data_IF_698307303938
#
_entry.id   IF_698307303938
#
_cell.length_a   1.000
_cell.length_b   1.000
_cell.length_c   1.000
_cell.angle_alpha   90.00
_cell.angle_beta   90.00
_cell.angle_gamma   90.00
#
_symmetry.space_group_name_H-M   'P 1'
#
loop_
_entity.id
_entity.type
_entity.pdbx_description
1 polymer ?
#
# COMPACT_ATOMS: atom_id res chain seq x y z
N UNK A 1 55.89 -32.66 54.16
CA UNK A 1 54.34 -33.21 54.72
C UNK A 1 53.65 -32.50 53.37
N UNK A 2 53.24 -33.21 52.01
CA UNK A 2 52.69 -32.74 51.09
C UNK A 2 51.72 -31.90 51.48
N UNK A 3 51.31 -30.64 50.72
CA UNK A 3 49.89 -30.23 50.64
C UNK A 3 49.55 -29.67 49.41
N UNK A 4 48.99 -30.13 48.09
CA UNK A 4 48.26 -29.94 46.99
C UNK A 4 47.02 -29.01 47.25
N UNK A 5 47.70 -28.15 46.64
CA UNK A 5 45.93 -26.77 46.29
C UNK A 5 46.29 -26.73 44.69
N UNK A 6 45.27 -27.36 43.90
CA UNK A 6 45.15 -27.09 42.29
C UNK A 6 44.56 -26.17 42.30
N UNK A 7 44.87 -24.92 41.41
CA UNK A 7 43.77 -23.97 41.18
C UNK A 7 43.53 -24.25 40.03
N UNK A 8 41.58 -24.89 40.25
CA UNK A 8 40.76 -24.90 38.46
C UNK A 8 40.86 -23.91 38.43
N UNK A 9 40.98 -23.89 37.05
CA UNK A 9 40.81 -22.77 36.27
C UNK A 9 39.18 -23.09 35.70
N UNK A 10 38.52 -22.22 35.62
CA UNK A 10 37.00 -22.24 35.32
C UNK A 10 36.84 -21.33 33.95
N UNK A 11 37.16 -22.27 33.16
CA UNK A 11 36.80 -21.57 31.73
C UNK A 11 35.14 -21.97 31.50
N UNK A 12 34.60 -20.57 31.61
CA UNK A 12 33.18 -20.68 31.04
C UNK A 12 33.56 -20.61 29.82
N UNK A 13 32.85 -21.50 29.05
CA UNK A 13 32.57 -21.60 27.68
C UNK A 13 30.84 -20.79 27.65
N UNK A 14 31.08 -19.52 27.05
CA UNK A 14 29.77 -18.92 26.59
C UNK A 14 29.37 -19.65 25.23
N UNK A 15 28.04 -20.13 25.37
CA UNK A 15 27.84 -21.22 24.29
C UNK A 15 26.66 -19.84 23.67
N UNK A 16 26.95 -19.09 22.74
CA UNK A 16 25.76 -17.84 22.22
C UNK A 16 25.19 -19.16 21.18
N UNK A 17 24.06 -19.59 21.34
CA UNK A 17 22.86 -20.08 20.37
C UNK A 17 22.20 -18.92 19.70
N UNK A 18 23.20 -18.66 18.37
CA UNK A 18 22.35 -17.84 17.60
C UNK A 18 20.82 -18.68 17.13
N UNK A 19 19.36 -18.66 17.33
CA UNK A 19 18.75 -18.65 16.94
C UNK A 19 17.90 -18.32 16.21
N UNK A 20 18.81 -18.22 14.96
CA UNK A 20 18.16 -17.78 13.33
C UNK A 20 17.01 -18.62 13.01
N UNK A 21 16.12 -18.73 13.67
CA UNK A 21 14.73 -19.34 12.85
C UNK A 21 13.96 -18.17 12.09
N UNK A 22 14.86 -18.54 10.69
CA UNK A 22 14.32 -18.41 9.54
C UNK A 22 13.19 -19.17 9.36
N UNK A 23 11.49 -18.87 9.41
CA UNK A 23 10.95 -19.61 8.77
C UNK A 23 10.30 -18.41 7.74
N UNK A 24 11.00 -19.30 6.90
CA UNK A 24 10.53 -18.89 5.17
C UNK A 24 9.00 -19.40 5.32
N UNK A 25 8.16 -18.43 5.51
CA UNK A 25 6.79 -18.62 5.17
C UNK A 25 7.01 -19.06 3.59
N UNK A 26 6.00 -20.38 3.88
CA UNK A 26 5.19 -20.43 2.45
C UNK A 26 4.52 -19.66 1.75
N UNK A 27 5.36 -18.30 0.52
CA UNK A 27 4.52 -17.81 0.54
C UNK A 27 3.48 -18.10 -0.50
N UNK A 28 2.25 -18.11 -0.30
CA UNK A 28 0.91 -18.74 -0.59
C UNK A 28 1.11 -18.77 -2.23
N UNK A 29 0.75 -19.43 -3.27
CA UNK A 29 0.76 -19.05 -4.93
C UNK A 29 -0.27 -17.85 -4.99
N UNK A 30 0.14 -17.40 -6.30
CA UNK A 30 -1.25 -16.37 -6.43
C UNK A 30 -2.41 -16.80 -6.48
N UNK A 31 -2.69 -18.14 -7.07
CA UNK A 31 -3.92 -18.76 -6.98
C UNK A 31 -5.11 -19.43 -5.37
N UNK A 32 -3.85 -19.08 -4.42
CA UNK A 32 -4.16 -19.18 -3.43
C UNK A 32 -5.27 -17.86 -2.57
N UNK A 33 -4.33 -16.55 -2.99
CA UNK A 33 -4.83 -15.55 -2.42
C UNK A 33 -6.17 -14.47 -3.52
N UNK A 34 -5.90 -15.28 -4.75
CA UNK A 34 -6.22 -13.98 -5.82
C UNK A 34 -7.23 -14.87 -6.57
N UNK A 35 -7.85 -13.80 -7.32
CA UNK A 35 -8.34 -14.04 -8.47
C UNK A 35 -8.50 -13.16 -9.23
N UNK A 36 -8.19 -13.01 -10.65
CA UNK A 36 -7.87 -12.15 -11.88
C UNK A 36 -8.57 -12.26 -12.85
N UNK A 37 -9.02 -10.32 -13.64
CA UNK A 37 -9.90 -10.41 -14.42
C UNK A 37 -9.29 -9.60 -15.56
N UNK A 38 -8.29 -10.63 -16.68
CA UNK A 38 -7.91 -10.10 -17.48
C UNK A 38 -7.47 -11.14 -18.60
N UNK A 39 -7.77 -11.25 -19.92
CA UNK A 39 -7.45 -11.62 -20.99
C UNK A 39 -6.11 -12.77 -20.69
N UNK A 40 -5.76 -14.12 -21.09
CA UNK A 40 -4.81 -15.03 -20.50
C UNK A 40 -3.48 -14.80 -21.46
N UNK A 41 -3.25 -14.20 -21.96
CA UNK A 41 -2.24 -13.40 -22.56
C UNK A 41 -1.81 -12.03 -21.93
N UNK A 42 -2.16 -11.75 -20.87
CA UNK A 42 -2.15 -10.73 -20.26
C UNK A 42 -1.58 -10.63 -18.40
N UNK A 43 -1.77 -12.09 -18.31
CA UNK A 43 -1.21 -12.37 -16.51
C UNK A 43 -0.24 -13.06 -17.26
N UNK A 44 1.20 -13.11 -16.78
CA UNK A 44 1.91 -14.03 -16.79
C UNK A 44 3.23 -14.27 -15.27
N UNK A 45 3.76 -15.63 -14.74
CA UNK A 45 4.34 -15.40 -13.93
C UNK A 45 5.97 -15.70 -14.15
N UNK A 46 6.91 -15.58 -13.20
CA UNK A 46 8.07 -16.01 -13.83
C UNK A 46 7.89 -17.21 -13.26
N UNK A 47 9.49 -18.08 -13.59
CA UNK A 47 9.09 -19.76 -13.98
C UNK A 47 9.28 -19.96 -12.29
N UNK A 48 9.57 -19.96 -11.66
CA UNK A 48 9.52 -20.06 -10.05
C UNK A 48 7.78 -19.63 -9.26
N UNK A 49 7.20 -19.12 -10.12
CA UNK A 49 5.55 -18.50 -9.73
C UNK A 49 5.36 -17.58 -8.84
N UNK A 50 6.71 -16.73 -8.68
CA UNK A 50 6.52 -15.64 -7.27
C UNK A 50 6.53 -14.49 -7.71
N UNK A 51 7.14 -14.00 -9.16
CA UNK A 51 6.69 -13.11 -9.69
C UNK A 51 5.97 -13.15 -10.55
N UNK A 52 4.34 -11.82 -10.51
CA UNK A 52 3.71 -11.81 -11.46
C UNK A 52 3.17 -10.17 -12.49
N UNK A 53 3.57 -10.80 -13.33
CA UNK A 53 3.21 -9.79 -14.46
C UNK A 53 2.07 -9.38 -14.89
N UNK A 54 1.01 -8.15 -15.01
CA UNK A 54 0.50 -7.87 -15.21
C UNK A 54 0.49 -6.98 -16.71
N UNK A 55 0.34 -7.00 -17.49
CA UNK A 55 0.72 -6.08 -18.99
C UNK A 55 -1.12 -5.42 -19.22
N UNK A 56 -0.47 -4.60 -20.20
CA UNK A 56 -1.53 -3.57 -20.59
C UNK A 56 -1.21 -3.24 -22.33
N UNK A 57 -2.39 -3.43 -22.76
CA UNK A 57 -1.90 -3.33 -24.62
C UNK A 57 -3.39 -2.69 -25.01
N UNK A 58 -3.12 -2.00 -26.03
CA UNK A 58 -4.16 -1.49 -27.16
C UNK A 58 -5.84 -1.87 -26.96
N UNK A 59 -5.94 -3.21 -26.45
CA UNK A 59 -6.63 -4.01 -26.32
C UNK A 59 -7.27 -4.39 -24.98
N UNK A 60 -6.94 -4.38 -24.14
CA UNK A 60 -7.49 -4.39 -22.53
C UNK A 60 -6.12 -4.62 -21.77
N UNK A 61 -6.74 -3.94 -20.71
CA UNK A 61 -5.58 -3.78 -19.22
C UNK A 61 -5.79 -5.65 -18.82
N UNK A 62 -5.16 -5.31 -17.78
CA UNK A 62 -5.32 -6.74 -16.61
C UNK A 62 -5.59 -5.86 -15.33
N UNK A 63 -6.12 -7.05 -14.01
CA UNK A 63 -6.60 -7.15 -12.73
C UNK A 63 -6.42 -8.18 -11.81
N UNK A 64 -6.37 -8.02 -10.62
CA UNK A 64 -6.57 -9.18 -9.78
C UNK A 64 -7.42 -8.36 -8.41
N UNK A 65 -7.77 -9.47 -7.71
CA UNK A 65 -8.21 -8.95 -6.56
C UNK A 65 -8.03 -10.23 -5.50
N UNK A 66 -8.12 -9.84 -4.21
CA UNK A 66 -7.79 -10.88 -2.95
C UNK A 66 -9.07 -11.83 -3.11
N UNK A 67 -9.06 -12.85 -3.07
CA UNK A 67 -10.53 -13.60 -2.79
C UNK A 67 -10.99 -13.46 -1.31
N UNK A 68 -10.81 -13.03 -0.32
CA UNK A 68 -10.83 -12.53 0.98
C UNK A 68 -11.06 -11.14 1.06
N UNK A 69 -12.02 -10.61 2.14
CA UNK A 69 -11.88 -9.35 2.73
C UNK A 69 -11.80 -9.13 3.88
N UNK A 70 -11.17 -7.90 4.34
CA UNK A 70 -10.27 -7.74 5.32
C UNK A 70 -10.76 -6.51 5.84
N UNK A 71 -10.86 -6.30 7.22
CA UNK A 71 -11.53 -4.66 8.02
C UNK A 71 -10.57 -4.65 8.74
N UNK A 72 -9.47 -3.57 8.36
CA UNK A 72 -8.05 -3.59 9.61
C UNK A 72 -7.38 -4.48 9.09
N UNK A 73 -6.24 -3.90 9.84
CA UNK A 73 -4.94 -4.68 9.55
C UNK A 73 -3.42 -3.84 9.02
N UNK A 74 -2.66 -4.64 8.22
CA UNK A 74 -1.59 -4.35 7.86
C UNK A 74 -1.57 -4.93 6.23
N UNK A 75 -1.71 -4.39 5.04
CA UNK A 75 -1.73 -5.04 4.07
C UNK A 75 0.16 -4.47 2.72
N UNK A 76 0.56 -5.58 2.31
CA UNK A 76 1.36 -4.88 1.60
C UNK A 76 1.80 -5.87 0.76
N UNK A 77 2.04 -4.81 -0.23
CA UNK A 77 2.93 -5.38 -1.80
C UNK A 77 4.47 -5.12 -2.33
N UNK A 78 4.74 -6.30 -2.90
CA UNK A 78 5.99 -5.42 -3.20
C UNK A 78 5.91 -5.05 -4.97
N UNK A 79 5.82 -3.98 -5.35
CA UNK A 79 5.93 -3.35 -6.92
C UNK A 79 6.97 -2.86 -7.59
N UNK A 80 6.92 -3.15 -8.48
CA UNK A 80 8.01 -2.82 -10.00
C UNK A 80 7.15 -1.85 -11.01
N UNK A 81 7.16 -0.96 -11.28
CA UNK A 81 6.52 -0.06 -12.65
C UNK A 81 6.53 -0.89 -13.79
N UNK A 82 6.23 0.15 -14.81
CA UNK A 82 6.17 0.12 -16.14
C UNK A 82 7.57 0.78 -16.77
N UNK A 83 8.64 0.40 -16.87
CA UNK A 83 9.81 1.17 -17.58
C UNK A 83 9.55 1.49 -19.12
N UNK A 84 10.57 2.68 -18.85
CA UNK A 84 10.29 3.56 -20.11
C UNK A 84 9.19 4.39 -20.29
N UNK A 85 8.79 4.83 -21.40
CA UNK A 85 7.62 5.68 -21.86
C UNK A 85 6.51 4.88 -20.84
N UNK A 86 5.58 5.19 -20.39
CA UNK A 86 4.82 5.40 -19.52
C UNK A 86 3.30 6.02 -19.30
N UNK A 87 3.58 7.14 -19.78
CA UNK A 87 2.45 8.42 -19.84
C UNK A 87 0.94 7.69 -20.43
N UNK A 88 0.42 8.25 -19.89
CA UNK A 88 -1.19 7.98 -19.92
C UNK A 88 -1.65 6.35 -19.23
N UNK A 89 -0.87 5.69 -18.63
CA UNK A 89 -0.29 4.52 -17.87
C UNK A 89 -0.75 4.76 -16.66
N UNK A 90 -1.80 3.98 -15.49
CA UNK A 90 -1.78 3.70 -14.60
C UNK A 90 -1.95 2.64 -14.29
N UNK A 91 -0.75 2.35 -12.95
CA UNK A 91 -0.80 0.91 -12.59
C UNK A 91 -1.12 1.11 -10.66
N UNK A 92 -2.28 0.67 -10.71
CA UNK A 92 -2.64 0.79 -9.11
C UNK A 92 -2.60 -0.28 -8.39
N UNK A 93 -2.94 -0.15 -6.98
CA UNK A 93 -2.90 -0.69 -6.04
C UNK A 93 -3.65 -0.02 -5.03
N UNK A 94 -4.87 -0.55 -4.67
CA UNK A 94 -5.87 -0.33 -3.69
C UNK A 94 -6.85 -1.47 -2.84
N UNK A 95 -7.76 -0.60 -1.64
CA UNK A 95 -8.86 -1.46 -1.52
C UNK A 95 -9.70 -1.05 -1.72
N UNK A 96 -11.12 -1.75 -1.79
CA UNK A 96 -12.19 -1.32 -2.16
C UNK A 96 -13.14 -2.69 -1.20
N UNK A 97 -14.22 -1.87 -0.81
CA UNK A 97 -15.63 -2.86 -0.47
C UNK A 97 -15.97 -3.71 -1.43
N UNK A 98 -16.32 -3.07 -3.03
CA UNK A 98 -17.49 -3.61 -3.54
C UNK A 98 -16.40 -3.92 -5.14
N UNK A 99 -16.97 -5.29 -5.62
CA UNK A 99 -16.32 -5.93 -6.62
C UNK A 99 -16.18 -4.37 -8.10
N UNK A 100 -15.63 -3.40 -8.07
CA UNK A 100 -15.48 -2.35 -8.94
C UNK A 100 -15.73 -1.41 -8.42
N UNK A 101 -16.00 -0.16 -8.69
CA UNK A 101 -15.95 0.93 -8.65
C UNK A 101 -17.16 1.78 -8.15
N UNK A 102 -17.97 0.88 -7.26
CA UNK A 102 -19.61 0.65 -6.65
C UNK A 102 -20.19 2.13 -6.27
N UNK A 103 -21.35 2.84 -6.27
CA UNK A 103 -21.69 3.74 -5.83
C UNK A 103 -21.51 4.15 -4.52
N UNK A 104 -21.43 3.34 -3.22
CA UNK A 104 -21.51 3.52 -2.47
C UNK A 104 -20.08 2.77 -1.93
N UNK A 105 -19.45 2.72 -2.40
CA UNK A 105 -17.99 2.10 -2.06
C UNK A 105 -16.85 3.04 -0.93
N UNK A 106 -16.48 2.42 0.01
CA UNK A 106 -15.22 2.32 0.54
C UNK A 106 -14.17 2.00 -0.32
N UNK A 107 -13.26 3.15 -0.71
CA UNK A 107 -11.68 3.05 -1.15
C UNK A 107 -10.68 3.31 -0.43
N UNK A 108 -9.07 2.71 -0.49
CA UNK A 108 -8.05 3.27 0.00
C UNK A 108 -6.98 3.08 -1.30
N UNK A 109 -6.21 4.30 -2.04
CA UNK A 109 -5.92 3.89 -3.49
C UNK A 109 -4.41 4.80 -2.91
N UNK A 110 -3.39 3.29 -3.96
CA UNK A 110 -2.33 3.68 -4.61
C UNK A 110 -2.81 4.02 -5.75
N UNK A 111 -2.34 5.16 -6.83
CA UNK A 111 -2.20 4.85 -8.15
C UNK A 111 -0.80 5.67 -8.73
N UNK A 112 -0.34 4.86 -9.43
CA UNK A 112 0.88 5.43 -9.95
C UNK A 112 1.08 5.60 -11.87
N UNK A 113 1.13 7.29 -11.56
CA UNK A 113 0.70 8.08 -12.48
C UNK A 113 1.73 7.99 -13.45
N UNK A 114 1.89 6.92 -14.38
CA UNK A 114 2.91 7.17 -15.85
C UNK A 114 3.30 8.16 -16.54
N UNK A 115 4.94 7.94 -16.84
CA UNK A 115 5.35 9.51 -17.18
C UNK A 115 5.92 9.15 -18.68
N UNK A 116 6.68 10.14 -19.03
CA UNK A 116 7.37 10.02 -20.79
C UNK A 116 8.77 9.63 -20.05
N UNK A 117 9.71 8.92 -20.23
CA UNK A 117 11.27 8.40 -20.72
C UNK A 117 11.70 9.85 -20.16
N UNK A 118 12.31 9.20 -18.60
CA UNK A 118 13.23 10.01 -18.28
C UNK A 118 12.59 11.11 -17.12
N UNK A 119 11.19 11.07 -17.55
CA UNK A 119 10.65 12.27 -16.19
C UNK A 119 10.21 11.56 -15.04
N UNK A 120 9.90 11.61 -13.80
CA UNK A 120 9.74 11.43 -12.73
C UNK A 120 7.89 10.53 -13.09
N UNK A 121 7.84 9.27 -12.29
CA UNK A 121 6.48 8.73 -11.46
C UNK A 121 5.95 9.78 -10.36
N UNK A 122 4.72 9.25 -10.69
CA UNK A 122 4.00 10.03 -9.57
C UNK A 122 3.21 9.25 -8.57
N UNK A 123 3.53 9.06 -7.60
CA UNK A 123 2.05 8.30 -6.64
C UNK A 123 0.87 9.05 -6.04
N UNK A 124 -0.03 8.80 -6.57
CA UNK A 124 -0.95 9.70 -5.65
C UNK A 124 -2.41 8.40 -4.65
N UNK A 125 -2.37 9.17 -3.76
CA UNK A 125 -2.92 8.31 -2.85
C UNK A 125 -4.11 9.20 -2.92
N UNK A 126 -6.13 8.04 -2.51
CA UNK A 126 -6.89 8.88 -2.50
C UNK A 126 -7.52 8.30 -1.29
N UNK A 127 -8.60 8.48 -0.75
CA UNK A 127 -9.27 7.74 0.12
C UNK A 127 -11.10 8.14 -0.12
N UNK A 128 -12.08 7.36 -0.40
CA UNK A 128 -13.40 7.59 -0.46
C UNK A 128 -13.95 6.66 0.72
N UNK A 129 -14.83 7.34 1.06
CA UNK A 129 -16.47 6.77 1.78
C UNK A 129 -17.40 7.21 1.27
N UNK A 130 -18.06 6.04 1.30
CA UNK A 130 -19.93 6.22 0.72
C UNK A 130 -19.74 6.41 -1.01
N UNK A 131 -18.79 6.55 -1.41
CA UNK A 131 -18.97 6.91 -2.71
C UNK A 131 -17.89 7.89 -3.32
N UNK A 132 -17.70 8.98 -2.49
CA UNK A 132 -17.21 9.89 -2.23
C UNK A 132 -15.83 9.92 -1.93
N UNK A 133 -15.09 10.60 -3.45
CA UNK A 133 -13.94 10.28 -3.14
C UNK A 133 -13.20 12.22 -2.93
N UNK A 134 -12.18 12.44 -3.80
CA UNK A 134 -11.68 13.57 -4.10
C UNK A 134 -10.94 13.82 -3.15
N UNK A 135 -9.49 13.51 -2.56
CA UNK A 135 -9.19 13.28 -1.23
C UNK A 135 -7.48 12.88 -1.96
N UNK A 136 -7.25 13.62 -2.69
CA UNK A 136 -5.76 12.99 -3.58
C UNK A 136 -4.97 13.83 -3.27
N UNK A 137 -3.80 13.45 -2.42
CA UNK A 137 -2.31 13.74 -2.53
C UNK A 137 -1.64 12.74 -3.33
N UNK A 138 -0.94 14.02 -3.92
CA UNK A 138 0.34 13.21 -5.17
C UNK A 138 1.77 13.87 -4.60
N UNK A 139 2.42 12.34 -4.58
CA UNK A 139 4.05 13.09 -4.79
C UNK A 139 5.22 12.17 -5.69
N UNK A 140 5.93 13.00 -5.73
CA UNK A 140 7.35 12.20 -6.48
C UNK A 140 8.06 11.09 -5.29
N UNK A 141 8.70 10.51 -6.04
CA UNK A 141 9.82 9.63 -5.55
C UNK A 141 11.32 9.92 -5.29
N UNK A 142 11.36 9.24 -4.51
CA UNK A 142 12.56 9.15 -4.25
C UNK A 142 13.66 8.43 -4.38
N UNK A 143 13.11 7.52 -5.42
CA UNK A 143 13.98 6.44 -6.43
C UNK A 143 12.93 6.44 -7.51
N UNK A 144 13.82 6.04 -8.66
CA UNK A 144 13.26 4.93 -9.50
C UNK A 144 12.63 3.58 -9.39
N UNK A 145 10.83 4.12 -9.14
CA UNK A 145 10.46 2.71 -9.17
C UNK A 145 10.37 1.92 -10.13
N UNK A 146 10.55 2.18 -11.14
CA UNK A 146 10.74 0.80 -12.56
C UNK A 146 12.20 0.31 -12.43
N UNK A 147 13.02 0.61 -11.76
CA UNK A 147 14.25 -0.16 -11.80
C UNK A 147 14.22 -1.47 -10.85
N UNK A 148 13.36 -1.38 -9.64
CA UNK A 148 13.67 -2.03 -8.56
C UNK A 148 12.42 -2.51 -7.85
N UNK A 149 12.13 -3.42 -7.34
CA UNK A 149 10.96 -3.64 -6.29
C UNK A 149 10.77 -3.09 -5.17
N UNK A 150 10.10 -2.24 -4.70
CA UNK A 150 9.27 -1.30 -3.35
C UNK A 150 8.24 -2.42 -3.03
N UNK A 151 8.14 -1.75 -1.42
CA UNK A 151 7.18 -2.22 -0.83
C UNK A 151 6.23 -1.19 -0.45
N UNK A 152 5.18 -1.42 -1.50
CA UNK A 152 3.81 0.10 -0.76
C UNK A 152 2.60 -0.80 -0.04
N UNK A 153 2.20 -0.06 1.15
CA UNK A 153 1.96 -0.88 2.30
C UNK A 153 0.54 0.45 2.82
N UNK A 154 -0.49 -0.31 3.01
CA UNK A 154 -1.33 0.34 4.10
C UNK A 154 -1.51 -0.42 5.32
N UNK A 155 -1.76 0.59 6.78
CA UNK A 155 -1.44 0.58 7.30
C UNK A 155 -3.42 0.97 7.93
N UNK A 156 -4.53 -0.01 7.98
CA UNK A 156 -5.68 0.57 8.36
C UNK A 156 -6.05 0.04 9.65
N UNK A 157 -6.84 1.06 10.56
CA UNK A 157 -7.38 0.70 12.07
C UNK A 157 -8.24 1.45 12.42
N UNK A 158 -8.86 1.91 13.13
CA UNK A 158 -10.00 2.43 13.59
C UNK A 158 -9.38 3.72 13.94
N UNK A 159 -7.91 4.18 14.46
CA UNK A 159 -7.85 5.40 14.23
C UNK A 159 -7.20 6.70 13.30
N UNK A 160 -6.47 5.13 12.50
CA UNK A 160 -5.69 6.08 11.26
C UNK A 160 -5.79 5.17 10.45
N UNK A 161 -5.41 5.58 8.52
CA UNK A 161 -5.03 4.95 7.92
C UNK A 161 -3.28 5.71 7.19
N UNK A 162 -2.43 4.99 7.20
CA UNK A 162 -1.16 5.42 6.62
C UNK A 162 -0.82 4.28 6.00
N UNK A 163 -0.48 5.22 4.57
CA UNK A 163 0.32 4.69 3.25
C UNK A 163 1.75 4.86 3.88
N UNK A 164 2.15 3.73 3.15
CA UNK A 164 3.84 3.51 3.39
C UNK A 164 4.25 3.37 1.91
N UNK A 165 5.80 3.62 1.85
CA UNK A 165 6.41 3.27 0.82
C UNK A 165 7.96 2.72 1.19
N UNK A 166 8.22 1.29 0.96
CA UNK A 166 9.04 1.16 2.08
C UNK A 166 9.33 1.67 3.52
N UNK A 167 7.86 1.27 4.17
CA UNK A 167 8.27 1.83 6.21
C UNK A 167 7.88 3.12 5.68
N UNK A 168 8.62 4.06 4.72
CA UNK A 168 7.96 5.05 5.36
C UNK A 168 6.77 5.68 4.87
N UNK A 169 6.40 6.65 6.22
CA UNK A 169 4.89 6.76 6.22
C UNK A 169 4.54 8.29 4.73
N UNK A 170 4.15 8.31 3.79
CA UNK A 170 3.67 9.21 2.65
C UNK A 170 2.85 10.01 3.08
N UNK A 171 1.30 9.26 4.09
CA UNK A 171 -0.21 10.37 4.49
C UNK A 171 -0.27 9.66 5.38
N UNK A 172 -0.64 10.67 6.30
CA UNK A 172 -1.73 9.87 7.69
C UNK A 172 -2.74 10.61 7.27
N UNK A 173 -3.81 9.41 7.88
CA UNK A 173 -4.97 9.96 7.18
C UNK A 173 -6.33 9.73 8.83
N UNK A 174 -6.06 10.53 9.73
CA UNK A 174 -6.80 10.62 11.20
C UNK A 174 -8.26 10.59 10.79
N UNK A 175 -8.61 9.21 11.97
CA UNK A 175 -10.22 9.45 12.17
C UNK A 175 -10.66 10.45 13.43
N UNK A 176 -11.31 10.78 13.16
CA UNK A 176 -11.50 12.44 14.23
C UNK A 176 -13.03 11.47 14.96
N UNK A 177 -13.21 10.21 15.55
CA UNK A 177 -14.11 9.50 16.26
C UNK A 177 -15.33 10.54 16.95
N UNK A 178 -16.08 11.09 15.65
CA UNK A 178 -17.37 12.01 15.78
C UNK A 178 -18.39 11.46 14.68
N UNK A 179 -19.52 11.95 14.64
CA UNK A 179 -20.32 11.35 13.80
C UNK A 179 -20.44 11.86 12.56
N UNK A 180 -20.63 11.17 11.38
CA UNK A 180 -20.27 11.60 10.03
C UNK A 180 -19.15 11.89 9.54
N UNK A 181 -17.72 11.66 10.55
CA UNK A 181 -16.77 11.41 10.06
C UNK A 181 -15.78 10.97 8.78
N UNK A 182 -15.47 11.38 7.96
CA UNK A 182 -15.09 11.53 6.87
C UNK A 182 -13.94 10.22 7.48
N UNK A 183 -14.19 8.81 7.54
CA UNK A 183 -13.20 7.46 7.28
C UNK A 183 -13.67 6.68 7.34
N UNK A 184 -13.36 5.34 6.85
CA UNK A 184 -13.66 4.37 6.15
C UNK A 184 -13.37 3.03 7.39
N UNK A 185 -14.38 3.14 7.80
CA UNK A 185 -14.10 2.21 9.30
C UNK A 185 -15.32 1.05 10.09
N UNK A 186 -16.28 1.01 8.47
CA UNK A 186 -17.50 0.29 8.77
C UNK A 186 -16.82 -1.00 7.77
N UNK A 187 -16.80 -0.88 6.38
CA UNK A 187 -16.78 -1.57 5.18
C UNK A 187 -15.97 -2.72 5.42
N UNK A 188 -15.69 -3.89 5.06
CA UNK A 188 -14.82 -5.04 5.00
C UNK A 188 -14.40 -4.63 3.23
N UNK A 189 -13.09 -4.24 2.85
CA UNK A 189 -12.73 -4.36 1.44
C UNK A 189 -11.88 -5.29 1.28
N UNK A 190 -11.91 -5.40 -0.30
CA UNK A 190 -10.87 -6.66 -0.60
C UNK A 190 -9.92 -5.41 -1.16
N UNK A 191 -8.61 -6.44 -1.38
CA UNK A 191 -7.36 -5.68 -2.23
C UNK A 191 -7.45 -5.83 -3.83
N UNK A 192 -6.98 -5.26 -4.45
CA UNK A 192 -6.67 -5.15 -5.24
C UNK A 192 -5.67 -4.52 -5.94
N UNK A 193 -5.33 -5.31 -7.40
CA UNK A 193 -4.11 -4.43 -8.39
C UNK A 193 -5.01 -4.08 -9.52
N UNK A 194 -4.68 -3.64 -10.75
CA UNK A 194 -4.87 -3.19 -11.93
C UNK A 194 -3.74 -2.50 -12.80
N UNK A 195 -3.83 -2.97 -13.90
CA UNK A 195 -2.82 -1.94 -15.23
C UNK A 195 -4.00 -1.10 -16.18
N UNK A 196 -4.41 -0.01 -16.30
CA UNK A 196 -4.93 0.25 -17.32
C UNK A 196 -4.70 1.66 -17.68
N UNK A 197 -5.26 2.19 -18.83
CA UNK A 197 -5.35 3.37 -19.74
C UNK A 197 -5.68 4.42 -19.33
N UNK A 198 -5.63 5.67 -18.71
CA UNK A 198 -6.08 6.54 -18.14
C UNK A 198 -5.95 8.13 -18.63
N UNK A 199 -6.13 8.28 -20.00
CA UNK A 199 -5.33 9.10 -21.11
C UNK A 199 -6.03 10.72 -20.35
N UNK A 200 -7.39 10.45 -20.08
CA UNK A 200 -7.91 11.73 -20.05
C UNK A 200 -7.17 12.60 -18.75
N UNK A 201 -6.41 12.19 -17.93
CA UNK A 201 -6.03 13.02 -16.51
C UNK A 201 -5.02 12.21 -15.92
N UNK A 202 -4.33 11.29 -16.15
CA UNK A 202 -2.85 10.40 -15.32
C UNK A 202 -1.26 11.33 -15.91
N UNK A 203 -1.14 11.28 -17.03
CA UNK A 203 -0.01 12.44 -17.51
C UNK A 203 -0.07 13.46 -17.56
N UNK A 204 0.78 15.33 -17.01
CA UNK A 204 0.60 15.76 -16.79
C UNK A 204 -0.68 16.67 -17.08
N UNK A 205 -2.04 15.73 -15.96
CA UNK A 205 -3.24 16.27 -15.79
C UNK A 205 -3.82 16.09 -17.25
N UNK A 206 -3.62 14.64 -18.26
CA UNK A 206 -4.07 14.27 -19.28
C UNK A 206 -3.80 14.85 -20.77
N UNK A 207 -2.79 15.73 -20.71
CA UNK A 207 -2.03 16.25 -21.86
C UNK A 207 -1.15 15.33 -22.46
N UNK A 208 -0.61 14.55 -21.96
CA UNK A 208 0.31 13.49 -22.47
C UNK A 208 -0.63 12.16 -22.69
N UNK A 209 -0.83 11.50 -24.04
CA UNK A 209 -1.52 10.67 -24.31
C UNK A 209 -0.52 9.32 -24.56
N UNK A 210 -0.81 8.33 -23.92
CA UNK A 210 0.04 6.75 -24.40
C UNK A 210 0.08 6.39 -25.68
N UNK A 211 1.19 6.08 -26.07
CA UNK A 211 2.06 5.98 -27.16
C UNK A 211 1.81 4.33 -26.89
N UNK A 212 0.64 4.09 -28.17
CA UNK A 212 0.63 2.18 -27.76
C UNK A 212 1.56 1.65 -28.74
N UNK A 213 2.57 2.38 -29.26
CA UNK A 213 3.45 1.79 -30.18
C UNK A 213 4.70 0.62 -29.20
N UNK A 214 4.98 1.63 -27.85
CA UNK A 214 5.16 0.93 -26.98
C UNK A 214 4.72 -0.57 -25.81
N UNK A 215 3.56 -0.76 -26.53
CA UNK A 215 3.16 -2.03 -25.81
C UNK A 215 3.69 -3.19 -25.77
N UNK A 216 3.93 -4.11 -25.14
CA UNK A 216 3.01 -4.03 -23.39
C UNK A 216 3.53 -2.89 -22.88
N UNK A 217 2.71 -2.13 -22.18
CA UNK A 217 2.91 -2.20 -20.65
C UNK A 217 3.20 -2.92 -19.66
N UNK A 218 4.30 -2.98 -18.49
CA UNK A 218 4.25 -4.16 -17.79
C UNK A 218 4.44 -3.78 -16.27
N UNK A 219 3.40 -4.29 -15.14
CA UNK A 219 3.67 -3.95 -13.91
C UNK A 219 4.10 -5.33 -13.44
N UNK A 220 5.09 -5.25 -12.67
CA UNK A 220 5.61 -6.79 -11.65
C UNK A 220 5.20 -6.49 -10.14
N UNK A 221 4.84 -7.70 -9.75
CA UNK A 221 4.25 -7.68 -8.26
C UNK A 221 5.07 -8.94 -7.53
N UNK A 222 5.14 -8.90 -6.20
CA UNK A 222 5.57 -9.95 -5.62
C UNK A 222 5.55 -9.62 -3.96
N UNK A 223 5.54 -10.76 -3.17
CA UNK A 223 5.42 -10.86 -1.47
C UNK A 223 4.47 -9.77 -1.18
N UNK A 224 3.25 -10.56 -1.17
CA UNK A 224 2.04 -10.62 -0.99
C UNK A 224 1.94 -10.66 0.74
N UNK A 225 1.46 -9.78 1.27
CA UNK A 225 1.29 -10.18 2.66
C UNK A 225 0.71 -9.14 3.52
N UNK A 226 -0.12 -10.05 4.03
CA UNK A 226 -1.37 -9.39 5.11
C UNK A 226 -1.90 -10.11 6.25
N UNK A 227 -1.52 -8.95 7.17
CA UNK A 227 -1.62 -9.14 8.53
C UNK A 227 -2.37 -8.59 9.01
N UNK A 228 -3.89 -8.79 8.57
CA UNK A 228 -5.08 -8.28 8.88
C UNK A 228 -6.68 -9.53 9.08
N UNK A 229 -7.20 -8.14 9.95
CA UNK A 229 -8.64 -9.18 10.36
C UNK A 229 -9.57 -9.47 9.05
N UNK A 230 -9.58 -11.03 8.71
CA UNK A 230 -10.02 -11.41 7.47
C UNK A 230 -11.52 -11.43 7.71
N UNK A 231 -13.00 -10.61 7.06
CA UNK A 231 -13.85 -10.28 7.00
C UNK A 231 -14.71 -12.52 7.27
N UNK A 232 -15.52 -12.08 8.16
CA UNK A 232 -16.32 -13.50 8.62
C UNK A 232 -17.41 -12.67 9.08
N UNK A 233 -18.87 -13.20 8.20
CA UNK A 233 -19.98 -12.62 8.74
C UNK A 233 -20.31 -13.22 10.05
N UNK A 234 -21.32 -12.02 10.80
CA UNK A 234 -21.76 -11.03 10.45
C UNK A 234 -20.48 -9.86 11.00
N UNK A 235 -19.97 -10.20 12.02
CA UNK A 235 -18.76 -9.51 12.72
C UNK A 235 -18.03 -10.58 13.19
N UNK A 236 -16.57 -10.40 12.88
CA UNK A 236 -15.71 -11.23 13.10
C UNK A 236 -15.12 -10.68 14.55
N UNK A 237 -14.86 -11.43 15.37
CA UNK A 237 -14.24 -10.88 16.43
C UNK A 237 -12.82 -10.22 16.69
N UNK A 238 -12.20 -10.21 15.42
CA UNK A 238 -11.00 -9.35 15.21
C UNK A 238 -11.22 -8.16 14.96
N UNK A 239 -11.76 -7.71 14.61
CA UNK A 239 -12.76 -6.21 14.09
C UNK A 239 -12.76 -5.30 15.46
N UNK A 240 -12.98 -5.96 16.57
CA UNK A 240 -13.30 -5.58 17.74
C UNK A 240 -12.32 -4.73 18.23
N UNK A 241 -12.83 -3.17 18.64
CA UNK A 241 -11.10 -2.49 19.21
C UNK A 241 -11.09 -2.80 20.86
N UNK A 242 -11.33 -4.22 21.34
CA UNK A 242 -10.88 -4.96 22.03
C UNK A 242 -10.12 -6.11 22.10
N UNK A 243 -9.38 -6.15 21.07
CA UNK A 243 -9.00 -7.64 20.37
C UNK A 243 -7.41 -7.49 20.86
N UNK A 244 -6.43 -7.81 20.97
CA UNK A 244 -5.33 -8.25 21.41
C UNK A 244 -4.90 -7.70 20.15
N UNK A 245 -4.78 -8.01 18.87
CA UNK A 245 -4.49 -7.44 17.54
C UNK A 245 -3.41 -6.22 17.58
N UNK A 246 -1.82 -6.60 17.37
CA UNK A 246 -1.08 -5.23 17.23
C UNK A 246 -1.42 -4.10 16.51
N UNK A 247 -2.22 -4.30 15.30
CA UNK A 247 -2.39 -3.01 14.73
C UNK A 247 -3.53 -2.12 15.56
N UNK A 248 -4.26 -2.71 16.76
CA UNK A 248 -5.26 -1.80 17.46
C UNK A 248 -4.78 -1.72 18.68
N UNK A 249 -3.04 -1.67 18.87
CA UNK A 249 -2.49 -0.84 20.47
C UNK A 249 -1.95 0.19 20.52
N UNK A 250 -1.97 0.74 21.33
CA UNK A 250 -1.53 2.44 21.12
C UNK A 250 -0.26 2.95 20.53
N UNK A 251 0.65 2.12 20.07
CA UNK A 251 1.87 2.00 19.66
C UNK A 251 1.12 2.30 18.07
N UNK A 252 0.43 1.82 17.30
CA UNK A 252 -0.11 1.78 16.01
C UNK A 252 -0.90 2.92 15.42
N UNK A 253 -1.84 3.85 17.03
CA UNK A 253 -2.40 4.76 16.85
C UNK A 253 -1.80 5.98 16.69
N UNK A 254 -0.62 6.15 16.08
CA UNK A 254 0.15 7.38 16.12
C UNK A 254 1.66 6.73 15.36
N UNK A 255 2.31 7.83 14.55
CA UNK A 255 3.36 6.96 14.16
C UNK A 255 4.34 7.62 15.16
N UNK A 256 5.43 6.15 14.91
CA UNK A 256 6.92 6.56 15.76
C UNK A 256 7.77 7.71 15.88
N UNK A 257 8.18 8.11 16.56
CA UNK A 257 9.06 9.12 16.77
C UNK A 257 10.24 9.37 15.07
N UNK A 258 10.77 7.74 14.72
CA UNK A 258 11.56 7.97 13.32
C UNK A 258 10.53 8.44 12.33
N UNK A 259 9.33 7.52 12.45
CA UNK A 259 8.28 7.71 11.39
C UNK A 259 7.61 9.36 11.04
N UNK A 260 7.76 9.77 12.64
CA UNK A 260 7.28 11.32 11.92
C UNK A 260 8.29 12.41 11.69
N UNK A 261 10.14 11.59 11.68
CA UNK A 261 10.71 12.70 11.04
C UNK A 261 10.57 12.46 9.67
N UNK A 262 10.52 11.00 9.12
CA UNK A 262 10.27 10.51 7.80
C UNK A 262 9.16 11.58 7.41
N UNK A 263 8.18 10.85 8.12
CA UNK A 263 6.66 11.83 7.21
C UNK A 263 7.00 13.41 7.48
N UNK A 264 7.56 14.20 8.28
CA UNK A 264 8.20 15.70 7.82
C UNK A 264 8.67 15.82 6.68
N UNK A 265 10.00 14.81 6.26
CA UNK A 265 10.61 15.04 5.16
C UNK A 265 9.95 14.52 4.03
N UNK A 266 9.09 13.31 3.49
CA UNK A 266 8.14 13.60 2.95
C UNK A 266 7.49 14.55 2.52
N UNK A 267 6.89 15.37 3.29
CA UNK A 267 5.86 16.40 3.35
C UNK A 267 6.29 17.74 2.76
N UNK A 268 7.65 17.99 3.48
CA UNK A 268 8.90 18.72 2.83
C UNK A 268 9.36 19.08 1.57
N UNK A 269 9.68 17.96 1.30
CA UNK A 269 10.10 17.34 0.21
C UNK A 269 9.54 17.10 -1.46
N UNK A 270 8.25 15.85 -1.26
CA UNK A 270 7.80 15.59 -2.14
C UNK A 270 6.51 15.11 -2.30
N UNK A 271 5.64 16.43 -1.69
CA UNK A 271 4.35 16.69 -1.91
C UNK A 271 4.13 17.66 -3.28
N UNK A 272 3.47 17.01 -3.67
CA UNK A 272 3.40 18.14 -5.13
C UNK A 272 1.95 18.62 -5.28
N UNK A 273 0.85 17.86 -4.78
CA UNK A 273 -0.54 18.17 -4.81
C UNK A 273 -1.12 17.53 -3.26
N UNK A 274 -1.81 18.41 -2.30
CA UNK A 274 -2.36 17.97 -1.71
C UNK A 274 -3.94 19.04 -1.58
N UNK A 275 -5.07 17.74 -1.51
CA UNK A 275 -6.44 18.68 -1.81
C UNK A 275 -6.78 19.31 -0.47
N UNK A 276 -5.90 19.33 0.96
CA UNK A 276 -6.54 20.35 2.10
C UNK A 276 -6.25 21.80 2.05
N UNK A 277 -4.96 21.80 1.13
CA UNK A 277 -4.46 22.97 0.72
C UNK A 277 -4.96 23.54 -0.94
N UNK A 278 -5.92 22.71 -1.75
CA UNK A 278 -6.40 23.56 -3.14
C UNK A 278 -8.02 23.87 -2.44
N UNK A 279 -7.59 25.29 -2.09
CA UNK A 279 -8.67 26.48 -1.99
C UNK A 279 -9.42 26.75 -3.31
N UNK A 280 -9.51 26.12 -4.78
CA UNK A 280 -9.89 26.75 -5.37
C UNK A 280 -11.31 25.07 -5.86
N UNK A 281 -10.79 23.90 -5.42
CA UNK A 281 -11.35 22.55 -5.27
C UNK A 281 -12.16 22.64 -4.06
N UNK A 282 -11.66 23.20 -2.83
CA UNK A 282 -12.23 23.23 -1.29
C UNK A 282 -12.60 24.84 -1.02
N UNK A 283 -13.16 25.44 -1.68
CA UNK A 283 -13.64 26.82 -0.87
C UNK A 283 -14.05 26.85 0.71
N UNK A 284 -14.45 25.54 1.00
CA UNK A 284 -14.58 24.99 2.30
C UNK A 284 -13.60 24.01 2.61
N UNK A 285 -12.42 24.02 3.28
CA UNK A 285 -11.73 23.06 4.04
C UNK A 285 -12.41 22.04 4.52
N UNK A 286 -11.95 20.92 3.67
CA UNK A 286 -12.79 19.45 4.25
C UNK A 286 -12.33 18.99 6.32
N UNK A 287 -13.28 18.53 6.83
CA UNK A 287 -12.93 18.69 7.98
C UNK A 287 -11.80 17.95 8.73
N UNK A 288 -11.52 16.65 8.42
CA UNK A 288 -10.55 15.83 8.33
C UNK A 288 -9.24 16.86 8.15
N UNK A 289 -9.15 17.73 7.25
CA UNK A 289 -8.03 18.17 7.16
C UNK A 289 -7.17 19.03 8.37
N UNK A 290 -8.16 19.28 9.36
CA UNK A 290 -7.91 20.01 10.80
C UNK A 290 -7.14 18.76 11.82
N UNK A 291 -7.70 17.64 11.51
CA UNK A 291 -7.27 16.80 12.44
C UNK A 291 -5.19 16.65 12.37
N UNK A 292 -4.84 16.67 13.10
CA UNK A 292 -3.26 16.67 13.50
C UNK A 292 -2.66 15.14 13.17
N UNK A 293 -2.08 15.81 11.55
CA UNK A 293 -1.67 14.22 11.61
C UNK A 293 -0.26 13.21 12.40
N UNK A 294 0.04 14.58 13.35
CA UNK A 294 1.46 14.25 14.28
C UNK A 294 0.66 13.53 15.27
N UNK A 295 -0.57 13.63 15.87
CA UNK A 295 -1.06 12.92 17.03
C UNK A 295 -1.82 11.75 17.39
#
# INVERSE_FOLDING_TARGET
MASSIAHFLVLSAIIVVLFSSTQAEVQGSFDDNFSKSCPETHFKTSEDGQIWYLSLDKKAGCGFMTKQKYRFGWFSMKLKLVGGDSAGVVTAYYMCTEDGAGPTRDELDFEFLGNRTGEPYLIQTNVYKNGTGNREMRHVLWFDPTEDFHTYSVLWNTHQIVFFVDRVPIRVYKNANYTNNFFPNEKPMYLFSSIWNADDWATRGGLEKTNWKNQPFVSSYKDFNVDGCQWKDPYPSCVSTTTQNWWDQYDSWHLSSDQKLDYAWVQRNLVIYDYCQDTERFPKKPEECWLNPWE
#
